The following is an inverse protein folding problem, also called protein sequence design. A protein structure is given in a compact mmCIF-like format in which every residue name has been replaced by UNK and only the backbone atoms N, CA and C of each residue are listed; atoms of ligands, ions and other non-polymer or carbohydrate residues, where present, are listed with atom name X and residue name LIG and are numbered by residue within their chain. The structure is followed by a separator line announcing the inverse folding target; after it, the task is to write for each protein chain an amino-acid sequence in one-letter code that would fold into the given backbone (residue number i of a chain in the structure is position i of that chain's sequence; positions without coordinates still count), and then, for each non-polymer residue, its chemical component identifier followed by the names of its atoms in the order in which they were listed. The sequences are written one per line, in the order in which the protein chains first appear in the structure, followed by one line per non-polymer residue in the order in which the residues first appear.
data_IF_921631192250
#
_entry.id   IF_921631192250
#
_cell.length_a   1.000
_cell.length_b   1.000
_cell.length_c   1.000
_cell.angle_alpha   90.00
_cell.angle_beta   90.00
_cell.angle_gamma   90.00
#
_symmetry.space_group_name_H-M   'P 1'
#
loop_
_entity.id
_entity.type
_entity.pdbx_description
1 polymer ?
#
# COMPACT_ATOMS: atom_id res chain seq x y z
N UNK A 1 -14.05 -5.63 -12.26
CA UNK A 1 -13.51 -5.63 -10.73
C UNK A 1 -12.16 -6.72 -10.56
N UNK A 2 -12.62 -7.92 -10.20
CA UNK A 2 -11.43 -9.28 -10.08
C UNK A 2 -10.38 -9.42 -11.47
N UNK A 3 -11.00 -9.61 -12.50
CA UNK A 3 -10.13 -9.73 -14.03
C UNK A 3 -9.06 -8.30 -13.61
N UNK A 4 -9.53 -7.02 -13.82
CA UNK A 4 -8.54 -6.24 -13.70
C UNK A 4 -7.28 -6.31 -12.32
N UNK A 5 -7.57 -6.76 -11.46
CA UNK A 5 -6.73 -7.02 -10.06
C UNK A 5 -5.56 -8.42 -10.39
N UNK A 6 -6.45 -9.14 -11.16
CA UNK A 6 -6.12 -10.37 -11.24
C UNK A 6 -4.72 -10.14 -12.63
N UNK A 7 -5.64 -9.46 -14.00
CA UNK A 7 -4.34 -9.01 -15.22
C UNK A 7 -3.42 -7.95 -14.51
N UNK A 8 -3.36 -7.41 -13.42
CA UNK A 8 -2.24 -6.24 -12.98
C UNK A 8 -1.01 -7.00 -12.07
N UNK A 9 -1.35 -8.02 -11.35
CA UNK A 9 -0.56 -8.50 -10.90
C UNK A 9 0.22 -9.57 -12.12
N UNK A 10 -0.74 -10.16 -13.48
CA UNK A 10 0.40 -10.75 -14.36
C UNK A 10 1.61 -9.58 -14.94
N UNK A 11 0.64 -8.61 -15.74
CA UNK A 11 1.60 -7.33 -16.06
C UNK A 11 2.66 -6.82 -15.27
N UNK A 12 2.17 -6.61 -13.74
CA UNK A 12 3.33 -5.95 -13.24
C UNK A 12 4.21 -6.88 -13.20
N UNK A 13 4.15 -8.11 -12.84
CA UNK A 13 5.18 -9.02 -12.48
C UNK A 13 6.32 -9.13 -13.88
N UNK A 14 5.34 -8.78 -15.28
CA UNK A 14 6.51 -9.53 -16.28
C UNK A 14 7.32 -8.05 -16.48
N UNK A 15 7.01 -6.49 -16.13
CA UNK A 15 7.45 -5.52 -16.28
C UNK A 15 8.42 -5.00 -15.65
N UNK A 16 7.96 -5.79 -13.87
CA UNK A 16 9.04 -6.02 -13.29
C UNK A 16 10.41 -6.31 -13.45
N UNK A 17 10.44 -7.65 -13.89
CA UNK A 17 11.61 -8.71 -14.39
C UNK A 17 12.17 -8.10 -15.58
N UNK A 18 11.37 -7.69 -16.15
CA UNK A 18 11.77 -7.07 -17.71
C UNK A 18 12.81 -5.76 -17.29
N UNK A 19 12.33 -4.62 -16.92
CA UNK A 19 12.65 -3.69 -16.49
C UNK A 19 12.46 -2.91 -14.95
N UNK A 20 11.63 -3.17 -14.33
CA UNK A 20 11.16 -2.41 -13.51
C UNK A 20 11.49 -2.69 -12.25
N UNK A 21 12.33 -4.04 -11.91
CA UNK A 21 13.38 -3.92 -10.79
C UNK A 21 14.98 -3.28 -11.17
N UNK A 22 14.98 -3.21 -12.38
CA UNK A 22 16.68 -2.48 -12.94
C UNK A 22 15.90 -1.00 -12.50
N UNK A 23 14.94 -0.03 -13.27
CA UNK A 23 14.39 1.21 -12.35
C UNK A 23 14.59 1.27 -11.63
N UNK A 24 14.27 0.55 -10.36
CA UNK A 24 13.98 0.50 -8.91
C UNK A 24 15.42 0.47 -8.15
N UNK A 25 15.94 -0.44 -8.26
CA UNK A 25 17.21 -1.09 -7.85
C UNK A 25 18.48 -0.88 -8.42
N UNK A 26 18.83 -0.40 -9.64
CA UNK A 26 19.71 -0.48 -10.75
C UNK A 26 20.44 1.06 -10.42
N UNK A 27 21.98 1.07 -10.41
CA UNK A 27 22.75 2.28 -10.28
C UNK A 27 22.04 3.34 -11.27
N UNK A 28 21.97 4.60 -10.87
CA UNK A 28 21.23 5.16 -11.53
C UNK A 28 21.38 7.26 -11.34
N UNK A 29 20.36 7.70 -11.48
CA UNK A 29 19.86 8.96 -10.56
C UNK A 29 19.29 9.17 -9.62
N UNK A 30 18.91 10.38 -9.25
CA UNK A 30 17.85 10.27 -7.61
C UNK A 30 16.69 10.27 -7.94
N UNK A 31 16.04 10.38 -9.71
CA UNK A 31 14.87 9.83 -9.56
C UNK A 31 14.23 8.19 -10.19
N UNK A 32 15.61 7.64 -10.81
CA UNK A 32 15.61 6.55 -11.55
C UNK A 32 16.57 5.72 -11.65
N UNK A 33 16.44 4.03 -11.16
CA UNK A 33 17.58 3.37 -11.65
C UNK A 33 18.32 3.35 -13.06
N UNK A 34 18.95 2.65 -13.65
CA UNK A 34 19.30 2.34 -15.05
C UNK A 34 19.15 1.09 -15.65
N UNK A 35 19.83 0.74 -16.67
CA UNK A 35 19.72 -0.69 -16.90
C UNK A 35 20.40 -1.67 -16.62
N UNK A 36 20.81 -1.67 -15.32
CA UNK A 36 21.65 -2.74 -14.67
C UNK A 36 21.45 -3.77 -14.43
N UNK A 37 19.86 -4.30 -14.39
CA UNK A 37 19.33 -5.69 -13.70
C UNK A 37 18.55 -5.74 -14.82
N UNK A 38 18.61 -4.95 -16.26
CA UNK A 38 17.72 -5.55 -17.50
C UNK A 38 17.45 -7.03 -17.45
N UNK A 39 16.28 -7.07 -17.60
CA UNK A 39 15.60 -8.95 -17.93
C UNK A 39 16.69 -9.65 -16.37
N UNK A 40 16.83 -9.13 -15.70
CA UNK A 40 17.74 -9.65 -14.59
C UNK A 40 18.91 -10.68 -15.00
N UNK A 41 20.11 -10.04 -16.48
CA UNK A 41 21.23 -10.55 -16.55
C UNK A 41 21.99 -10.42 -15.80
N UNK A 42 22.39 -9.74 -15.05
CA UNK A 42 23.30 -9.43 -14.35
C UNK A 42 22.74 -10.24 -12.93
N UNK A 43 22.20 -10.87 -12.38
CA UNK A 43 21.94 -11.70 -11.12
C UNK A 43 22.37 -12.60 -11.16
N UNK A 44 23.52 -13.50 -10.43
CA UNK A 44 23.97 -14.98 -10.79
C UNK A 44 22.87 -15.43 -9.43
N UNK A 45 22.98 -16.73 -9.35
CA UNK A 45 22.21 -17.58 -8.66
C UNK A 45 22.42 -17.47 -7.02
N UNK A 46 23.52 -17.22 -7.26
CA UNK A 46 24.56 -17.14 -5.62
C UNK A 46 24.80 -15.59 -5.05
N UNK A 47 23.78 -15.07 -5.76
CA UNK A 47 23.87 -13.41 -5.36
C UNK A 47 22.76 -13.24 -4.21
N UNK A 48 23.60 -12.76 -3.56
CA UNK A 48 22.98 -11.88 -1.87
C UNK A 48 22.31 -10.70 -2.31
N UNK A 49 21.01 -10.02 -1.54
CA UNK A 49 20.96 -9.36 -1.18
C UNK A 49 20.66 -8.97 0.33
N UNK A 50 21.39 -8.14 0.76
CA UNK A 50 20.89 -8.50 2.38
C UNK A 50 21.61 -9.88 2.78
N UNK A 51 20.86 -10.77 3.44
CA UNK A 51 21.22 -11.49 3.77
C UNK A 51 19.97 -13.25 3.06
N UNK A 52 19.55 -12.14 2.28
CA UNK A 52 18.43 -13.48 1.30
C UNK A 52 19.50 -13.41 0.31
N UNK A 53 19.35 -14.57 -0.83
CA UNK A 53 18.86 -14.91 -1.87
C UNK A 53 18.72 -13.43 -3.06
N UNK A 54 19.31 -13.25 -3.91
CA UNK A 54 19.35 -11.60 -4.50
C UNK A 54 17.78 -12.32 -5.52
N UNK A 55 17.76 -13.28 -5.85
CA UNK A 55 16.46 -13.41 -6.79
C UNK A 55 15.04 -13.54 -5.62
N UNK A 56 15.28 -14.12 -4.41
CA UNK A 56 14.07 -13.88 -3.32
C UNK A 56 13.68 -12.79 -3.56
N UNK A 57 14.76 -11.65 -3.40
CA UNK A 57 14.76 -10.33 -2.91
C UNK A 57 13.89 -9.43 -4.17
N UNK A 58 14.16 -9.96 -5.62
CA UNK A 58 13.38 -9.21 -6.85
C UNK A 58 12.20 -9.73 -6.61
N UNK A 59 11.77 -11.09 -6.41
CA UNK A 59 10.97 -11.69 -6.13
C UNK A 59 9.65 -11.09 -5.09
N UNK A 60 9.95 -10.58 -3.84
CA UNK A 60 9.67 -10.28 -2.74
C UNK A 60 9.05 -8.74 -3.27
N UNK A 61 10.15 -7.95 -3.96
CA UNK A 61 9.75 -5.98 -3.82
C UNK A 61 8.65 -6.50 -5.36
N UNK A 62 8.74 -7.42 -6.47
CA UNK A 62 8.29 -7.57 -7.45
C UNK A 62 6.21 -7.68 -7.21
N UNK A 63 6.19 -8.30 -5.49
CA UNK A 63 4.36 -8.83 -5.56
C UNK A 63 4.23 -7.33 -4.97
N UNK A 64 4.94 -6.51 -4.50
CA UNK A 64 4.71 -4.81 -3.84
C UNK A 64 4.54 -4.10 -5.21
N UNK A 65 5.00 -3.81 -6.48
CA UNK A 65 5.02 -3.35 -7.71
C UNK A 65 3.40 -4.01 -8.16
N UNK A 66 3.24 -5.39 -7.95
CA UNK A 66 1.66 -5.93 -8.62
C UNK A 66 0.63 -5.78 -7.17
N UNK A 67 1.19 -5.35 -6.34
CA UNK A 67 -0.09 -4.85 -5.20
C UNK A 67 -0.53 -3.52 -5.61
N UNK A 68 0.75 -2.68 -5.73
CA UNK A 68 0.53 -0.77 -5.96
C UNK A 68 -0.50 -0.93 -7.35
N UNK A 69 -0.23 -1.64 -8.16
CA UNK A 69 -1.06 -1.50 -9.31
C UNK A 69 -2.63 -1.64 -9.07
N UNK A 70 -2.49 -2.80 -8.41
CA UNK A 70 -3.98 -3.51 -8.38
C UNK A 70 -4.57 -2.82 -7.67
N UNK A 71 -3.92 -1.95 -6.37
CA UNK A 71 -5.11 -1.03 -5.60
C UNK A 71 -5.59 -0.15 -6.33
N UNK A 72 -4.76 0.91 -7.79
CA UNK A 72 -4.84 1.66 -8.80
C UNK A 72 -6.76 1.26 -8.90
N UNK A 73 -6.49 0.13 -9.82
CA UNK A 73 -7.44 -0.42 -10.22
C UNK A 73 -9.04 -0.01 -9.78
N UNK A 74 -8.70 -0.02 -8.08
CA UNK A 74 -10.24 -0.10 -7.09
C UNK A 74 -10.92 1.58 -7.62
N UNK A 75 -10.21 2.46 -7.91
CA UNK A 75 -10.37 3.82 -7.78
C UNK A 75 -11.27 3.96 -9.38
N UNK A 76 -11.21 2.65 -10.21
CA UNK A 76 -11.63 3.11 -11.61
C UNK A 76 -12.16 2.51 -12.24
N UNK A 77 -12.67 1.54 -11.29
CA UNK A 77 -13.92 0.16 -11.83
C UNK A 77 -14.88 0.47 -12.88
N UNK A 78 -15.13 0.03 -13.46
CA UNK A 78 -16.51 0.27 -14.72
C UNK A 78 -16.51 1.78 -15.52
N UNK A 79 -15.43 1.97 -15.32
CA UNK A 79 -14.88 3.55 -16.07
C UNK A 79 -13.79 3.72 -17.62
N UNK A 80 -12.84 1.93 -17.16
CA UNK A 80 -11.69 2.12 -18.35
C UNK A 80 -12.31 0.83 -18.64
N UNK A 81 -11.84 0.37 -20.12
CA UNK A 81 -11.95 -0.30 -21.06
C UNK A 81 -10.35 -1.27 -20.37
N UNK A 82 -11.01 -2.78 -20.78
CA UNK A 82 -9.72 -3.70 -19.93
C UNK A 82 -8.36 -3.83 -20.60
N UNK A 83 -8.77 -3.23 -22.06
CA UNK A 83 -7.09 -3.06 -22.91
C UNK A 83 -6.51 -1.77 -22.96
N UNK A 84 -6.87 -0.69 -22.46
CA UNK A 84 -6.29 0.62 -21.73
C UNK A 84 -5.92 0.12 -20.36
N UNK A 85 -6.80 -0.77 -19.30
CA UNK A 85 -6.45 -0.83 -17.97
C UNK A 85 -5.11 -1.77 -18.05
N UNK A 86 -4.15 -2.90 -19.52
CA UNK A 86 -3.61 -3.56 -19.21
C UNK A 86 -2.41 -2.57 -19.99
N UNK A 87 -2.59 -1.69 -20.55
CA UNK A 87 -1.53 -0.80 -21.58
C UNK A 87 -0.99 0.32 -20.26
N UNK A 88 -1.98 1.01 -19.34
CA UNK A 88 -1.97 1.78 -18.11
C UNK A 88 -1.40 0.60 -16.78
N UNK A 89 -1.65 -0.12 -17.06
CA UNK A 89 -0.36 -1.02 -15.76
C UNK A 89 0.93 -1.22 -16.31
N UNK A 90 0.97 -1.58 -17.25
CA UNK A 90 2.42 -2.09 -18.33
C UNK A 90 2.86 -0.50 -17.81
N UNK A 91 2.45 0.87 -18.01
CA UNK A 91 2.85 2.06 -18.34
C UNK A 91 3.65 2.40 -16.77
N UNK A 92 2.62 2.20 -15.68
CA UNK A 92 2.36 2.62 -14.61
C UNK A 92 3.39 1.85 -13.64
N UNK A 93 3.50 1.03 -13.91
CA UNK A 93 5.00 -0.05 -12.92
C UNK A 93 5.92 0.45 -13.50
N UNK A 94 6.21 0.51 -14.78
CA UNK A 94 7.57 1.29 -15.31
C UNK A 94 7.84 2.63 -14.76
N UNK A 95 7.11 3.69 -14.78
CA UNK A 95 7.23 4.87 -15.14
C UNK A 95 6.62 5.34 -14.07
N UNK A 96 6.17 5.03 -12.59
CA UNK A 96 5.97 5.83 -11.69
C UNK A 96 6.07 5.16 -10.36
N UNK A 97 5.74 3.91 -10.77
CA UNK A 97 6.24 2.38 -9.31
C UNK A 97 7.92 2.86 -9.33
N UNK A 98 8.20 2.39 -10.57
CA UNK A 98 9.77 1.99 -10.45
C UNK A 98 10.78 2.88 -9.91
N UNK A 99 10.38 4.60 -10.41
CA UNK A 99 10.78 5.46 -10.33
C UNK A 99 10.94 6.00 -8.50
N UNK A 100 9.62 6.05 -8.22
CA UNK A 100 9.43 5.78 -6.87
C UNK A 100 9.85 5.32 -5.53
N UNK A 101 10.07 3.44 -6.34
CA UNK A 101 10.44 2.80 -5.25
C UNK A 101 12.25 3.24 -5.35
N UNK A 102 12.52 3.32 -6.46
CA UNK A 102 14.03 4.43 -6.57
C UNK A 102 14.50 4.89 -5.64
N UNK A 103 13.35 5.86 -5.52
CA UNK A 103 13.96 7.18 -4.78
C UNK A 103 13.99 6.92 -3.33
N UNK A 104 13.15 5.47 -2.86
CA UNK A 104 12.97 5.90 -1.36
C UNK A 104 13.94 4.63 -1.08
N UNK A 105 13.69 3.43 -1.76
CA UNK A 105 14.89 2.36 -1.36
C UNK A 105 16.31 2.01 -2.22
N UNK A 106 16.03 2.61 -3.51
CA UNK A 106 17.00 2.75 -4.42
C UNK A 106 18.45 3.47 -4.20
N UNK A 107 18.32 4.19 -3.67
CA UNK A 107 19.33 5.16 -3.38
C UNK A 107 19.15 6.23 -3.97
N UNK A 108 17.56 6.84 -4.27
CA UNK A 108 17.29 7.86 -4.97
C UNK A 108 16.82 9.44 -3.80
N UNK A 109 16.57 10.20 -4.49
CA UNK A 109 16.45 11.58 -3.49
C UNK A 109 15.77 11.28 -2.32
N UNK A 110 14.87 10.63 -1.71
CA UNK A 110 14.24 9.97 -0.69
C UNK A 110 14.81 9.46 0.43
N UNK A 111 15.56 8.58 0.25
CA UNK A 111 16.45 7.92 0.35
C UNK A 111 17.40 9.03 0.94
N UNK A 112 18.36 9.44 0.29
CA UNK A 112 19.14 10.34 0.72
C UNK A 112 18.84 11.51 1.40
N UNK A 113 17.80 11.41 1.85
CA UNK A 113 17.35 12.54 2.23
C UNK A 113 16.89 12.14 3.89
N UNK A 114 16.83 10.75 4.17
CA UNK A 114 16.28 9.85 5.28
C UNK A 114 15.00 9.21 5.89
N UNK A 115 14.30 9.65 4.69
CA UNK A 115 12.72 8.59 4.73
C UNK A 115 13.00 7.46 5.08
N UNK A 116 12.13 7.50 6.29
CA UNK A 116 11.51 6.07 6.94
C UNK A 116 10.30 5.54 6.13
N UNK A 117 10.56 4.44 5.53
CA UNK A 117 9.69 3.53 5.14
C UNK A 117 9.48 2.49 4.58
N UNK A 118 9.21 1.60 5.81
CA UNK A 118 10.03 0.37 6.05
C UNK A 118 9.19 -0.73 5.09
N UNK A 119 8.18 -0.64 4.32
CA UNK A 119 7.27 -1.69 3.95
C UNK A 119 6.82 -1.00 3.04
N UNK A 120 6.77 0.32 2.46
CA UNK A 120 5.51 0.70 1.04
C UNK A 120 4.91 1.82 1.63
N UNK A 121 4.73 2.58 2.94
CA UNK A 121 3.43 3.54 2.88
C UNK A 121 3.68 4.68 1.77
N UNK A 122 4.83 5.37 1.77
CA UNK A 122 5.00 5.50 0.48
C UNK A 122 5.42 4.90 -0.92
N UNK A 123 6.19 4.11 -1.35
CA UNK A 123 6.12 3.73 -2.27
C UNK A 123 4.60 2.87 -2.95
N UNK A 124 4.12 2.35 -1.95
CA UNK A 124 2.65 1.59 -2.17
C UNK A 124 1.79 2.64 -2.01
N UNK A 125 1.49 2.77 -0.64
CA UNK A 125 0.22 3.36 -0.67
C UNK A 125 -0.08 4.81 -0.84
N UNK A 126 0.89 5.58 -0.89
CA UNK A 126 0.36 7.48 -0.95
C UNK A 126 0.37 6.89 -2.37
N UNK A 127 1.49 6.67 -3.33
CA UNK A 127 1.60 6.24 -4.43
C UNK A 127 0.08 6.10 -5.48
N UNK A 128 -0.58 4.43 -4.97
CA UNK A 128 -1.37 4.08 -5.55
C UNK A 128 -2.49 4.94 -5.20
N UNK A 129 -2.75 5.37 -3.79
CA UNK A 129 -3.90 6.45 -3.75
C UNK A 129 -4.20 7.45 -4.10
N UNK A 130 -2.88 8.43 -4.05
CA UNK A 130 -2.88 9.71 -5.39
C UNK A 130 -2.60 9.53 -6.83
N UNK A 131 -2.39 8.07 -7.09
CA UNK A 131 -2.65 8.07 -8.67
C UNK A 131 -3.95 7.27 -8.92
N UNK A 132 -4.83 6.94 -7.70
CA UNK A 132 -6.52 7.25 -7.69
C UNK A 132 -7.46 7.92 -7.71
N UNK A 133 -6.54 8.79 -7.33
CA UNK A 133 -7.37 9.84 -6.78
C UNK A 133 -7.58 11.24 -8.06
N UNK A 134 -6.37 10.98 -8.84
CA UNK A 134 -6.00 11.41 -10.01
C UNK A 134 -6.60 11.13 -11.27
N UNK A 135 -6.89 9.77 -11.02
CA UNK A 135 -7.61 9.45 -12.08
C UNK A 135 -9.02 9.34 -12.15
N UNK A 136 -9.35 9.41 -11.05
CA UNK A 136 -11.16 9.77 -10.95
C UNK A 136 -11.40 11.22 -10.86
N UNK A 137 -10.76 11.86 -11.36
CA UNK A 137 -11.18 13.37 -11.19
C UNK A 137 -10.42 13.34 -13.10
N UNK A 138 -9.86 12.70 -13.65
CA UNK A 138 -9.68 12.84 -15.18
C UNK A 138 -10.85 12.00 -15.63
N UNK A 139 -11.76 10.63 -15.13
CA UNK A 139 -12.42 10.16 -15.56
C UNK A 139 -13.64 10.61 -15.28
N UNK A 140 -14.16 11.12 -14.53
CA UNK A 140 -15.32 12.13 -13.80
C UNK A 140 -16.06 10.52 -13.45
N UNK A 141 -16.95 11.12 -12.82
CA UNK A 141 -17.90 10.34 -11.73
C UNK A 141 -18.37 8.99 -12.92
N UNK A 142 -19.29 7.99 -12.33
CA UNK A 142 -20.06 7.10 -12.67
C UNK A 142 -21.53 7.08 -13.08
N UNK A 143 -21.88 6.61 -14.21
CA UNK A 143 -23.35 7.48 -14.58
C UNK A 143 -24.31 6.72 -13.25
N UNK A 144 -23.94 5.98 -12.67
CA UNK A 144 -24.74 5.42 -11.35
C UNK A 144 -24.16 5.77 -10.12
N UNK A 145 -23.49 6.54 -10.18
CA UNK A 145 -22.21 7.11 -8.91
C UNK A 145 -23.46 7.88 -7.85
N UNK A 146 -24.84 8.35 -7.96
CA UNK A 146 -25.65 8.58 -6.80
C UNK A 146 -26.81 7.46 -6.32
N UNK A 147 -26.28 6.17 -7.26
CA UNK A 147 -27.78 5.29 -7.23
C UNK A 147 -27.39 4.44 -5.55
N UNK A 148 -28.45 3.97 -5.20
CA UNK A 148 -28.14 3.48 -3.73
C UNK A 148 -28.07 1.69 -3.93
N UNK A 149 -27.80 1.19 -5.46
CA UNK A 149 -26.99 0.24 -5.44
C UNK A 149 -25.58 0.01 -5.41
N UNK A 150 -25.19 1.12 -5.34
CA UNK A 150 -23.53 0.86 -5.13
C UNK A 150 -23.11 -0.18 -3.81
N UNK A 151 -23.99 -1.60 -3.63
CA UNK A 151 -23.34 -2.11 -2.77
C UNK A 151 -22.28 -3.48 -3.08
N UNK A 152 -21.46 -3.64 -2.37
CA UNK A 152 -20.78 -4.79 -2.12
C UNK A 152 -21.36 -6.19 -3.32
N UNK A 153 -21.25 -6.63 -4.34
CA UNK A 153 -21.66 -7.98 -5.05
C UNK A 153 -21.69 -9.26 -3.97
N UNK A 154 -21.12 -9.23 -2.98
CA UNK A 154 -20.79 -10.31 -2.21
C UNK A 154 -20.02 -9.53 -0.92
N UNK A 155 -20.66 -9.34 0.66
CA UNK A 155 -20.06 -9.39 1.86
C UNK A 155 -19.12 -10.37 2.29
N UNK A 156 -19.91 -11.59 1.77
CA UNK A 156 -18.78 -12.57 2.13
C UNK A 156 -17.16 -12.86 1.52
N UNK A 157 -17.08 -12.83 0.13
CA UNK A 157 -16.05 -12.10 -0.80
C UNK A 157 -15.32 -11.76 -0.08
N UNK A 158 -15.99 -9.96 -0.10
CA UNK A 158 -15.12 -9.12 0.54
C UNK A 158 -14.67 -9.39 2.18
N UNK A 159 -15.45 -9.66 2.98
CA UNK A 159 -15.06 -10.22 4.48
C UNK A 159 -13.46 -11.30 4.20
N UNK A 160 -14.00 -12.38 3.53
CA UNK A 160 -12.95 -13.51 3.25
C UNK A 160 -11.24 -12.66 2.03
N UNK A 161 -11.59 -11.56 1.23
CA UNK A 161 -10.33 -10.47 0.72
C UNK A 161 -9.73 -9.94 1.79
N UNK A 162 -10.34 -9.47 2.41
CA UNK A 162 -9.90 -8.42 3.49
C UNK A 162 -8.98 -9.30 4.84
N UNK A 163 -9.70 -10.51 5.05
CA UNK A 163 -8.72 -11.30 6.02
C UNK A 163 -7.33 -11.86 5.86
N UNK A 164 -7.52 -12.53 4.26
CA UNK A 164 -6.59 -13.01 3.31
C UNK A 164 -5.69 -12.07 3.55
N UNK A 165 -6.07 -10.01 3.01
CA UNK A 165 -5.01 -9.58 3.09
C UNK A 165 -4.39 -9.00 4.50
N UNK A 166 -5.23 -9.29 5.60
CA UNK A 166 -4.84 -9.36 7.11
C UNK A 166 -3.40 -10.77 7.13
N UNK A 167 -4.07 -11.92 6.96
CA UNK A 167 -3.30 -12.73 7.08
C UNK A 167 -1.62 -12.54 6.04
N UNK A 168 -1.65 -12.10 4.96
CA UNK A 168 -0.85 -11.58 4.05
C UNK A 168 0.53 -10.44 4.18
N UNK A 169 -0.07 -9.53 4.83
CA UNK A 169 0.34 -8.34 5.86
C UNK A 169 1.24 -8.66 6.69
N UNK A 170 1.16 -9.84 7.13
CA UNK A 170 2.41 -10.33 8.70
C UNK A 170 3.59 -10.70 7.22
N UNK A 171 3.83 -11.10 6.51
CA UNK A 171 4.38 -11.25 5.33
C UNK A 171 4.72 -10.25 4.76
N UNK A 172 4.07 -9.35 4.58
CA UNK A 172 4.31 -7.92 4.18
C UNK A 172 5.22 -7.01 4.74
N UNK A 173 5.05 -6.73 5.80
CA UNK A 173 5.24 -6.03 6.53
C UNK A 173 6.96 -6.80 7.40
N UNK A 174 6.37 -7.77 8.01
CA UNK A 174 7.71 -8.76 8.51
C UNK A 174 8.54 -9.04 7.57
N UNK A 175 8.36 -9.62 6.74
CA UNK A 175 8.99 -9.98 5.49
C UNK A 175 10.02 -9.11 4.63
N UNK A 176 9.79 -7.32 5.04
CA UNK A 176 10.29 -6.41 4.44
C UNK A 176 11.74 -6.49 5.48
N UNK A 177 11.99 -6.37 6.20
CA UNK A 177 13.25 -6.94 7.37
C UNK A 177 14.07 -7.63 6.39
N UNK A 178 13.67 -8.78 5.68
CA UNK A 178 15.02 -9.25 4.76
C UNK A 178 15.60 -10.34 5.68
N UNK A 179 14.98 -11.01 6.81
CA UNK A 179 15.98 -11.70 7.92
C UNK A 179 14.72 -12.35 9.08
N UNK A 180 15.07 -12.98 9.37
CA UNK A 180 14.53 -13.62 10.14
C UNK A 180 14.50 -13.86 12.14
N UNK A 181 14.10 -11.99 12.34
CA UNK A 181 14.99 -11.66 13.65
C UNK A 181 14.30 -11.56 14.23
N UNK A 182 14.67 -10.82 14.90
CA UNK A 182 13.47 -9.61 16.24
C UNK A 182 12.76 -8.26 15.54
N UNK A 183 13.34 -7.88 14.87
CA UNK A 183 12.35 -6.95 14.06
C UNK A 183 11.19 -7.47 13.04
N UNK A 184 12.08 -8.42 12.83
CA UNK A 184 10.79 -9.52 11.74
C UNK A 184 9.48 -9.72 12.23
N UNK A 185 10.16 -9.95 14.11
CA UNK A 185 8.59 -10.38 14.88
C UNK A 185 7.91 -9.21 15.57
N UNK A 186 9.00 -7.83 15.65
CA UNK A 186 8.20 -6.66 16.23
C UNK A 186 7.52 -6.61 14.93
N UNK A 187 7.58 -6.32 14.10
CA UNK A 187 6.83 -5.61 12.55
C UNK A 187 6.07 -6.76 12.49
N UNK A 188 5.92 -7.98 12.47
CA UNK A 188 4.52 -8.69 12.62
C UNK A 188 3.54 -8.83 13.73
N UNK A 189 4.21 -8.33 15.02
CA UNK A 189 3.74 -8.18 16.10
C UNK A 189 2.47 -6.76 16.21
N UNK A 190 3.38 -5.99 15.57
CA UNK A 190 2.88 -4.34 15.26
C UNK A 190 1.99 -4.29 14.86
N UNK A 191 2.01 -4.73 13.39
CA UNK A 191 1.47 -4.87 12.28
C UNK A 191 -0.11 -5.60 12.71
N UNK A 192 -0.15 -6.43 13.66
CA UNK A 192 -1.30 -7.14 13.90
C UNK A 192 -2.53 -6.12 15.27
N UNK A 193 -1.89 -5.36 15.57
CA UNK A 193 -2.12 -4.64 16.64
C UNK A 193 -2.98 -3.23 16.05
N UNK A 194 -2.42 -2.72 15.49
CA UNK A 194 -2.42 -1.82 14.50
C UNK A 194 -3.83 -2.21 13.59
N UNK A 195 -3.69 -3.44 12.88
CA UNK A 195 -4.98 -3.53 12.44
C UNK A 195 -5.96 -3.57 12.78
N UNK A 196 -5.78 -4.41 14.59
CA UNK A 196 -7.13 -4.55 15.23
C UNK A 196 -7.48 -3.16 15.77
N UNK A 197 -7.01 -2.44 15.85
CA UNK A 197 -6.91 -1.47 16.72
C UNK A 197 -7.74 -0.50 15.71
N UNK A 198 -7.21 0.05 14.10
CA UNK A 198 -7.68 0.67 13.35
C UNK A 198 -9.73 0.00 12.95
N UNK A 199 -9.61 -1.32 13.31
CA UNK A 199 -10.86 -2.11 12.70
C UNK A 199 -11.60 -1.71 13.80
N UNK A 200 -11.51 -1.57 15.19
CA UNK A 200 -11.77 -1.38 16.12
C UNK A 200 -12.22 0.39 16.09
N UNK A 201 -11.70 1.11 15.89
CA UNK A 201 -11.89 2.63 16.32
C UNK A 201 -12.46 2.48 14.98
N UNK A 202 -12.76 2.08 13.68
CA UNK A 202 -14.11 2.55 12.40
C UNK A 202 -15.29 2.10 13.24
N UNK A 203 -15.33 1.10 13.87
CA UNK A 203 -16.54 0.38 14.38
C UNK A 203 -16.74 1.33 15.70
N UNK A 204 -16.03 1.94 16.50
CA UNK A 204 -16.77 2.47 17.34
C UNK A 204 -17.38 3.43 17.05
N UNK A 205 -16.76 3.97 15.94
CA UNK A 205 -17.04 6.11 14.68
C UNK A 205 -18.52 5.39 14.54
N UNK A 206 -18.95 4.54 13.89
CA UNK A 206 -19.89 3.96 13.20
C UNK A 206 -20.60 3.64 14.04
N UNK A 207 -20.85 3.05 15.49
CA UNK A 207 -21.65 3.58 16.50
C UNK A 207 -22.05 4.68 17.38
N UNK A 208 -21.31 5.42 17.40
CA UNK A 208 -21.44 6.55 17.45
C UNK A 208 -22.04 7.48 17.05
N UNK A 209 -21.53 7.35 15.64
CA UNK A 209 -22.58 8.37 14.51
C UNK A 209 -23.36 8.57 13.75
N UNK A 210 -23.67 7.49 14.19
CA UNK A 210 -25.29 6.39 13.18
C UNK A 210 -25.95 6.45 13.60
N UNK A 211 -27.67 6.43 13.37
CA UNK A 211 -28.37 5.38 14.16
C UNK A 211 -28.50 4.22 13.47
N UNK A 212 -27.29 3.82 12.58
CA UNK A 212 -26.92 2.52 12.10
C UNK A 212 -25.99 1.33 13.39
N UNK A 213 -26.29 0.37 13.25
CA UNK A 213 -25.49 -0.39 13.79
C UNK A 213 -23.99 -0.76 12.84
N UNK A 214 -23.16 -0.73 13.34
CA UNK A 214 -21.62 -0.71 12.83
C UNK A 214 -21.82 -2.06 11.63
N UNK A 215 -21.54 -1.40 10.80
CA UNK A 215 -21.20 -2.51 9.25
C UNK A 215 -20.08 -3.35 9.19
N UNK A 216 -19.58 -4.61 8.36
CA UNK A 216 -18.86 -5.51 8.47
C UNK A 216 -17.93 -5.05 7.16
N UNK A 217 -18.10 -4.07 6.39
CA UNK A 217 -17.94 -3.22 5.29
C UNK A 217 -17.17 -2.36 5.75
N UNK A 218 -17.45 -1.38 6.94
CA UNK A 218 -17.03 -0.80 7.84
C UNK A 218 -15.89 -1.41 8.30
N UNK A 219 -15.97 -2.42 9.36
CA UNK A 219 -14.85 -3.10 9.96
C UNK A 219 -13.68 -3.50 9.02
N UNK A 220 -14.06 -4.19 7.94
CA UNK A 220 -13.02 -4.63 7.17
C UNK A 220 -11.75 -3.45 6.87
N UNK A 221 -12.93 -2.20 6.59
CA UNK A 221 -11.79 -1.33 6.09
C UNK A 221 -10.90 0.01 7.12
N UNK A 222 -11.47 -0.39 8.33
CA UNK A 222 -10.66 -0.05 9.70
C UNK A 222 -9.82 -0.86 9.79
N UNK A 223 -9.60 -2.41 9.41
CA UNK A 223 -8.59 -3.09 9.41
C UNK A 223 -7.20 -2.90 8.62
N UNK A 224 -8.03 -2.70 7.29
CA UNK A 224 -7.28 -2.33 5.99
C UNK A 224 -6.50 -0.77 5.90
N UNK A 225 -7.35 0.30 6.46
CA UNK A 225 -6.58 1.46 7.28
C UNK A 225 -5.45 1.59 8.42
N UNK A 226 -5.85 0.77 9.19
CA UNK A 226 -4.49 0.22 10.23
C UNK A 226 -3.26 -0.52 10.20
N UNK A 227 -3.56 -1.35 8.87
CA UNK A 227 -2.79 -2.17 8.07
C UNK A 227 -1.89 -1.22 7.10
N UNK A 228 -2.34 -0.26 6.59
CA UNK A 228 -1.83 0.76 5.71
C UNK A 228 -1.20 1.78 6.35
N UNK A 229 -1.60 2.35 7.42
CA UNK A 229 -1.04 3.26 8.45
C UNK A 229 0.24 2.69 9.44
N UNK A 230 0.10 1.34 10.09
CA UNK A 230 1.42 1.13 10.31
C UNK A 230 2.60 0.53 9.36
N UNK A 231 2.30 0.06 7.91
CA UNK A 231 3.73 -0.42 6.51
C UNK A 231 4.25 0.44 6.82
N UNK A 232 4.68 2.21 6.57
CA UNK A 232 5.98 2.76 7.25
C UNK A 232 6.83 2.57 8.38
N UNK A 233 5.93 2.00 9.33
CA UNK A 233 6.66 2.44 11.02
C UNK A 233 6.78 0.77 11.38
N UNK A 234 6.39 -0.36 10.57
CA UNK A 234 6.25 -1.04 11.18
C UNK A 234 7.77 -1.97 11.43
N UNK A 235 8.43 -1.52 11.52
CA UNK A 235 9.91 -1.74 11.60
C UNK A 235 10.56 -0.74 12.29
N UNK A 236 10.15 0.16 12.92
CA UNK A 236 10.57 1.16 13.66
C UNK A 236 9.89 1.39 15.10
N UNK A 237 8.59 0.91 15.18
CA UNK A 237 7.48 1.19 15.87
C UNK A 237 7.47 0.05 17.30
N UNK A 238 7.10 0.75 18.62
CA UNK A 238 6.80 -0.65 19.22
C UNK A 238 5.04 -0.84 19.73
N UNK A 239 4.68 -1.75 20.12
CA UNK A 239 2.94 -1.81 20.43
C UNK A 239 2.21 -0.75 21.00
N UNK A 240 2.93 0.33 21.79
CA UNK A 240 2.39 1.56 21.96
C UNK A 240 2.16 2.03 20.79
N UNK A 241 3.44 2.60 20.15
CA UNK A 241 3.35 3.36 18.48
C UNK A 241 2.25 2.64 18.03
N UNK A 242 2.09 1.40 17.79
CA UNK A 242 1.18 0.80 16.96
C UNK A 242 -0.33 0.80 17.08
N UNK A 243 -0.34 1.06 18.73
CA UNK A 243 -1.89 1.27 19.22
C UNK A 243 -2.25 2.82 18.42
N UNK A 244 -1.62 3.39 18.94
CA UNK A 244 -1.31 4.97 18.19
C UNK A 244 -1.55 5.16 16.51
N UNK A 245 -0.81 4.91 16.12
CA UNK A 245 -1.03 4.95 14.46
C UNK A 245 -2.32 3.67 14.26
N UNK A 246 -2.47 2.62 14.68
CA UNK A 246 -4.03 1.85 14.25
C UNK A 246 -5.43 2.60 14.60
N UNK A 247 -5.18 3.36 15.90
CA UNK A 247 -6.58 3.98 16.44
C UNK A 247 -6.49 5.36 15.11
N UNK A 248 -5.55 5.47 15.12
CA UNK A 248 -5.86 7.25 14.49
C UNK A 248 -5.51 6.53 12.37
N UNK A 249 -5.74 5.58 12.05
CA UNK A 249 -5.58 5.06 10.59
C UNK A 249 -7.04 4.97 10.48
N UNK A 250 -7.67 4.32 11.96
CA UNK A 250 -9.36 3.71 11.25
C UNK A 250 -9.75 4.94 11.58
N UNK A 251 -9.82 5.91 12.03
CA UNK A 251 -10.48 7.58 12.70
C UNK A 251 -10.36 8.03 11.34
N UNK A 252 -9.14 8.07 10.52
CA UNK A 252 -8.44 8.89 9.25
C UNK A 252 -9.03 8.45 8.19
N UNK A 253 -8.77 6.93 8.11
CA UNK A 253 -9.40 6.13 6.64
C UNK A 253 -11.34 6.18 6.64
N UNK A 254 -11.83 6.07 7.82
CA UNK A 254 -13.61 6.37 8.19
C UNK A 254 -13.54 8.07 7.85
N UNK A 255 -13.38 9.01 8.28
CA UNK A 255 -13.19 10.43 7.89
C UNK A 255 -13.11 10.57 6.00
N UNK A 256 -12.05 9.96 5.44
CA UNK A 256 -11.76 10.01 3.86
C UNK A 256 -12.44 9.35 2.96
N UNK A 257 -13.13 7.80 3.45
CA UNK A 257 -14.40 7.29 3.18
C UNK A 257 -15.84 7.82 2.95
N UNK A 258 -15.94 7.97 4.13
CA UNK A 258 -17.28 8.70 5.02
C UNK A 258 -17.52 9.88 4.50
N UNK A 259 -16.46 10.51 4.84
CA UNK A 259 -16.78 12.18 4.91
C UNK A 259 -16.26 13.16 3.96
N UNK A 260 -14.94 12.77 3.44
CA UNK A 260 -13.82 13.89 2.77
C UNK A 260 -14.45 13.72 1.10
N UNK A 261 -14.68 11.97 0.80
CA UNK A 261 -14.75 11.95 -0.41
C UNK A 261 -16.36 12.21 -0.45
N UNK A 262 -17.50 12.40 0.26
CA UNK A 262 -18.81 12.96 -0.43
C UNK A 262 -18.58 14.58 -0.36
N UNK A 263 -17.62 14.86 0.71
CA UNK A 263 -17.22 16.67 1.05
C UNK A 263 -16.79 17.53 -0.88
N UNK A 264 -16.11 16.46 -1.45
CA UNK A 264 -15.19 16.56 -2.57
C UNK A 264 -15.61 16.12 -3.61
N UNK A 265 -16.57 15.08 -3.58
CA UNK A 265 -17.55 14.48 -4.80
C UNK A 265 -17.00 14.17 -5.67
N UNK A 266 -15.72 13.41 -5.61
CA UNK A 266 -14.84 12.44 -6.35
C UNK A 266 -15.41 11.21 -6.43
N UNK A 267 -15.68 10.42 -7.47
CA UNK A 267 -15.57 9.24 -7.75
C UNK A 267 -14.72 7.84 -7.35
N UNK A 268 -14.49 7.55 -5.93
CA UNK A 268 -13.27 6.60 -5.86
C UNK A 268 -14.08 5.24 -5.69
N UNK A 269 -14.14 4.19 -6.61
CA UNK A 269 -15.09 3.56 -6.04
C UNK A 269 -15.23 2.75 -5.13
N UNK A 270 -13.73 1.85 -4.87
CA UNK A 270 -13.19 1.38 -3.77
C UNK A 270 -12.34 2.29 -2.82
N UNK A 271 -12.89 2.96 -2.64
CA UNK A 271 -12.09 3.96 -1.41
C UNK A 271 -10.48 3.82 -1.59
N UNK A 272 -10.06 3.77 -2.45
CA UNK A 272 -8.12 3.52 -2.64
C UNK A 272 -7.46 4.95 -2.05
N UNK A 273 -7.93 5.90 -2.08
CA UNK A 273 -7.89 7.64 -1.63
C UNK A 273 -7.55 7.54 -0.51
N UNK A 274 -8.89 7.27 0.25
CA UNK A 274 -9.26 7.10 1.48
C UNK A 274 -8.83 6.36 2.25
N UNK A 275 -8.19 5.48 2.49
CA UNK A 275 -7.73 4.13 2.93
C UNK A 275 -6.23 4.36 2.61
N UNK A 276 -5.87 4.22 1.87
CA UNK A 276 -4.10 4.13 1.36
C UNK A 276 -3.74 5.41 0.61
N UNK A 277 -4.00 6.68 0.31
CA UNK A 277 -3.66 7.94 0.37
C UNK A 277 -3.49 8.71 1.18
N UNK A 278 -4.89 8.91 1.77
CA UNK A 278 -4.89 9.55 2.85
C UNK A 278 -3.78 9.12 4.18
N UNK A 279 -4.56 7.42 4.33
CA UNK A 279 -4.02 6.63 5.31
C UNK A 279 -2.33 6.66 5.33
N UNK A 280 -2.34 6.69 4.28
CA UNK A 280 -0.23 6.21 4.16
C UNK A 280 0.62 7.15 4.19
N UNK A 281 -0.04 8.57 3.92
CA UNK A 281 0.43 9.87 4.17
C UNK A 281 0.66 9.74 5.77
N UNK A 282 -0.93 10.00 6.44
CA UNK A 282 -0.71 9.76 7.93
C UNK A 282 0.46 8.59 8.37
N UNK A 283 0.44 7.39 8.08
CA UNK A 283 1.57 6.80 8.20
C UNK A 283 2.96 7.06 8.29
N UNK A 284 3.25 7.35 7.22
CA UNK A 284 4.69 7.76 6.54
C UNK A 284 4.93 9.14 7.96
N UNK A 285 3.92 10.00 8.20
CA UNK A 285 4.58 10.89 8.97
C UNK A 285 4.19 10.86 10.44
N UNK A 286 3.59 9.84 11.03
CA UNK A 286 3.56 9.33 12.14
C UNK A 286 4.66 7.93 12.55
N UNK A 287 5.22 7.62 10.98
CA UNK A 287 6.77 7.38 11.52
C UNK A 287 7.66 8.00 11.61
N UNK A 288 7.98 9.33 11.35
CA UNK A 288 8.71 10.45 11.63
C UNK A 288 8.95 10.23 13.04
N UNK A 289 7.38 10.55 13.95
CA UNK A 289 7.22 11.56 15.01
C UNK A 289 7.28 10.02 15.81
N UNK A 290 7.25 8.83 15.58
CA UNK A 290 6.95 7.39 16.81
C UNK A 290 8.37 6.35 16.49
N UNK A 291 9.12 6.54 15.63
CA UNK A 291 9.95 6.03 15.15
C UNK A 291 11.50 5.55 16.70
N UNK A 292 11.09 4.55 17.08
CA UNK A 292 12.11 4.24 18.39
C UNK A 292 13.68 4.06 18.03
N UNK A 293 14.50 4.37 18.13
CA UNK A 293 16.13 3.68 17.66
C UNK A 293 16.14 2.78 18.64
N UNK A 294 15.82 2.24 19.53
CA UNK A 294 15.81 0.80 20.57
C UNK A 294 15.53 -0.11 19.66
N UNK A 295 14.23 -0.07 18.36
CA UNK A 295 13.73 -1.26 17.32
C UNK A 295 15.16 -1.49 16.02
N UNK A 296 15.53 -0.46 15.56
CA UNK A 296 15.92 -0.23 14.34
C UNK A 296 17.10 0.73 13.75
N UNK A 297 17.72 1.23 15.01
CA UNK A 297 18.58 2.14 15.41
C UNK A 297 17.95 3.35 14.12
N UNK A 298 16.87 3.37 13.70
CA UNK A 298 16.66 4.86 12.92
C UNK A 298 15.74 5.65 14.38
N UNK A 299 16.04 7.05 14.38
CA UNK A 299 15.54 8.04 14.95
C UNK A 299 14.53 9.13 14.16
N UNK A 300 13.48 9.01 15.18
CA UNK A 300 12.35 10.01 14.72
C UNK A 300 13.13 11.26 14.72
N UNK A 301 11.88 12.10 14.33
CA UNK A 301 12.27 13.57 14.76
C UNK A 301 11.96 14.09 15.68
#
# INVERSE_FOLDING_TARGET
TIGMSYTAFCTATLVWVIIGYSFAFGSGNNFIGGFEYFMLNSIKIDDLSGTIPHLLYVMFQGTFAAIAVALVSGSIIERVKFSTWIIFSILWVALIYSPIAHMVWGGGILSNHGELDFAGGTVIHINAGISGLVLTYMLGNRRDHHSDDNRPSSTKLMLLGSSLLWFGWFGFNGGSQLAADFIAANAILVTNVAAAAGGFTWLLIEWSTSDKKPTLLGSASGVVSGLVGITPASGYVDVTGALVIGMFSGAIGYFGVVKLKNMLGYDDTLDVFGIHGLVGIFGAIATGFLANPEINGAAGL
#
